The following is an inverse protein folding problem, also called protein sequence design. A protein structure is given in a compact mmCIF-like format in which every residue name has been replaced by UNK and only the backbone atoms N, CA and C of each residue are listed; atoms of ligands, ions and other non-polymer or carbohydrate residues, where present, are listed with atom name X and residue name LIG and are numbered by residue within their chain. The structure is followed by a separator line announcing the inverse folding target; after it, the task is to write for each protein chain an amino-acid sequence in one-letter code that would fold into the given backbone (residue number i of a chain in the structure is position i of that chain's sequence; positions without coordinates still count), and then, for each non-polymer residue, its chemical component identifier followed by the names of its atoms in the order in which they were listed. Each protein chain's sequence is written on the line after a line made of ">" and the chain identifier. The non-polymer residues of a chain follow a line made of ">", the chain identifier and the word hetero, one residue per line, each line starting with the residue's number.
data_IF_449877451984
#
_entry.id   IF_449877451984
#
_cell.length_a   1.000
_cell.length_b   1.000
_cell.length_c   1.000
_cell.angle_alpha   90.00
_cell.angle_beta   90.00
_cell.angle_gamma   90.00
#
_symmetry.space_group_name_H-M   'P 1'
#
loop_
_entity.id
_entity.type
_entity.pdbx_description
1 polymer ?
#
# COMPACT_ATOMS: atom_id res chain seq x y z
N UNK A 1 -8.45 21.95 4.32
CA UNK A 1 -7.62 20.67 3.70
C UNK A 1 -8.39 20.42 2.93
N UNK A 2 -8.45 20.38 1.44
CA UNK A 2 -9.76 19.72 0.61
C UNK A 2 -9.45 18.68 0.70
N UNK A 3 -10.39 17.37 1.52
CA UNK A 3 -10.05 16.36 1.24
C UNK A 3 -9.89 15.57 0.01
N UNK A 4 -8.90 14.94 -0.86
CA UNK A 4 -8.63 14.37 -1.95
C UNK A 4 -9.79 13.34 -2.31
N UNK A 5 -10.66 13.40 -3.06
CA UNK A 5 -11.71 12.53 -3.10
C UNK A 5 -11.20 11.07 -3.30
N UNK A 6 -11.34 10.03 -2.10
CA UNK A 6 -10.35 8.64 -2.38
C UNK A 6 -11.67 8.08 -3.53
N UNK A 7 -11.20 7.96 -4.23
CA UNK A 7 -11.94 6.45 -5.42
C UNK A 7 -11.31 5.34 -4.66
N UNK A 8 -12.69 4.48 -4.44
CA UNK A 8 -12.46 3.09 -3.57
C UNK A 8 -11.60 2.48 -4.89
N UNK A 9 -10.37 1.58 -4.16
CA UNK A 9 -9.92 0.57 -4.97
C UNK A 9 -10.84 -0.46 -5.38
N UNK A 10 -11.01 -1.34 -6.37
CA UNK A 10 -12.07 -1.94 -7.04
C UNK A 10 -11.45 -3.45 -6.14
N UNK A 11 -12.72 -4.32 -6.11
CA UNK A 11 -12.06 -5.50 -5.26
C UNK A 11 -11.22 -6.42 -5.96
N UNK A 12 -11.18 -6.41 -7.57
CA UNK A 12 -10.68 -7.08 -7.62
C UNK A 12 -9.23 -6.85 -8.09
N UNK A 13 -8.73 -5.26 -7.68
CA UNK A 13 -7.70 -4.81 -7.82
C UNK A 13 -7.30 -5.15 -6.08
N UNK A 14 -7.87 -5.29 -5.33
CA UNK A 14 -7.62 -5.28 -4.46
C UNK A 14 -7.21 -6.92 -4.04
N UNK A 15 -7.82 -7.78 -4.56
CA UNK A 15 -7.12 -9.80 -4.88
C UNK A 15 -5.83 -9.64 -5.02
N UNK A 16 -5.80 -8.76 -6.31
CA UNK A 16 -4.19 -9.06 -7.45
C UNK A 16 -3.07 -8.94 -6.58
N UNK A 17 -3.77 -7.22 -5.71
CA UNK A 17 -2.08 -7.01 -4.75
C UNK A 17 -1.86 -8.08 -3.85
N UNK A 18 -2.68 -8.38 -3.15
CA UNK A 18 -2.71 -9.83 -2.28
C UNK A 18 -2.11 -10.94 -2.59
N UNK A 19 -2.60 -11.35 -3.66
CA UNK A 19 -1.99 -12.22 -4.80
C UNK A 19 -0.45 -12.34 -5.20
N UNK A 20 -0.23 -11.05 -5.90
CA UNK A 20 0.88 -10.94 -5.99
C UNK A 20 2.14 -10.41 -5.01
N UNK A 21 1.44 -9.73 -3.72
CA UNK A 21 2.42 -9.96 -2.37
C UNK A 21 2.45 -11.39 -1.77
N UNK A 22 1.55 -12.29 -2.35
CA UNK A 22 1.96 -13.72 -1.41
C UNK A 22 1.12 -13.54 -0.50
N UNK A 23 0.01 -12.52 -0.46
CA UNK A 23 -0.95 -12.30 1.42
C UNK A 23 0.34 -12.11 1.76
N UNK A 24 1.40 -11.20 1.94
CA UNK A 24 2.44 -10.90 2.54
C UNK A 24 2.42 -9.52 3.27
N UNK A 25 2.80 -9.26 4.11
CA UNK A 25 3.02 -7.64 4.48
C UNK A 25 4.24 -7.62 3.71
N UNK A 26 4.36 -6.34 2.53
CA UNK A 26 5.76 -5.99 1.94
C UNK A 26 6.96 -5.52 3.20
N UNK A 27 6.18 -4.87 4.10
CA UNK A 27 7.10 -4.29 4.95
C UNK A 27 7.78 -4.95 6.10
N UNK A 28 6.91 -5.79 6.29
CA UNK A 28 7.73 -6.77 7.69
C UNK A 28 7.78 -8.26 7.24
N UNK A 29 7.31 -8.98 6.55
CA UNK A 29 6.96 -10.25 5.84
C UNK A 29 6.12 -10.99 6.58
N UNK A 30 5.20 -10.56 7.59
CA UNK A 30 4.28 -11.15 8.45
C UNK A 30 2.93 -11.95 7.31
N UNK A 31 2.37 -13.05 7.31
CA UNK A 31 1.79 -13.25 6.39
C UNK A 31 -0.06 -13.69 7.34
N UNK A 32 -1.31 -13.32 6.44
CA UNK A 32 -2.50 -13.99 7.03
C UNK A 32 -2.34 -14.99 7.23
N UNK A 33 -2.86 -15.83 8.18
CA UNK A 33 -3.87 -15.07 8.94
C UNK A 33 -2.91 -14.49 10.69
N UNK A 34 -1.96 -14.68 10.84
CA UNK A 34 -0.62 -14.33 12.13
C UNK A 34 -1.10 -12.33 11.83
N UNK A 35 -1.59 -11.76 11.27
CA UNK A 35 -1.78 -10.42 10.93
C UNK A 35 -2.97 -10.40 10.06
N UNK A 36 -3.88 -8.83 9.78
CA UNK A 36 -4.90 -7.99 9.12
C UNK A 36 -3.63 -7.56 8.42
N UNK A 37 -3.93 -7.70 7.08
CA UNK A 37 -3.51 -7.10 5.83
C UNK A 37 -4.77 -6.33 5.26
N UNK A 38 -3.93 -5.15 4.57
CA UNK A 38 -4.79 -4.12 4.01
C UNK A 38 -3.88 -3.17 3.07
N UNK A 39 -4.48 -2.72 2.06
CA UNK A 39 -3.81 -2.29 0.49
C UNK A 39 -3.04 -0.82 1.10
N UNK A 40 -2.37 -0.46 0.89
CA UNK A 40 -2.14 0.85 1.12
C UNK A 40 -1.11 1.91 -0.16
N UNK A 41 -1.17 2.70 -0.44
CA UNK A 41 0.05 3.34 -1.39
C UNK A 41 0.78 3.95 -1.18
N UNK A 42 2.19 3.42 -1.72
CA UNK A 42 3.50 3.64 -2.02
C UNK A 42 3.12 5.10 -1.56
N UNK A 43 3.16 5.90 -2.61
CA UNK A 43 3.19 7.27 -2.51
C UNK A 43 2.09 7.43 -2.35
N UNK A 44 1.27 8.64 -1.09
CA UNK A 44 0.08 8.99 -0.72
C UNK A 44 -0.20 9.86 -1.76
N UNK A 45 -1.94 9.86 -1.84
CA UNK A 45 -2.49 10.62 -2.35
C UNK A 45 -2.40 12.29 -2.60
N UNK A 46 -1.99 12.24 -1.65
CA UNK A 46 -1.57 13.79 -1.69
C UNK A 46 -0.28 14.62 -2.17
N UNK A 47 0.18 13.54 -1.90
CA UNK A 47 1.58 13.60 -2.68
C UNK A 47 1.75 13.75 -4.04
N UNK A 48 1.02 13.52 -4.71
CA UNK A 48 1.07 12.88 -6.01
C UNK A 48 0.80 11.45 -6.52
N UNK A 49 0.29 10.60 -5.31
CA UNK A 49 0.38 9.04 -5.68
C UNK A 49 -1.07 8.66 -6.35
N UNK A 50 -0.68 7.52 -7.32
CA UNK A 50 -2.08 7.38 -8.12
C UNK A 50 -2.80 5.86 -7.11
N UNK A 51 -3.74 5.72 -8.05
CA UNK A 51 -4.42 4.06 -7.58
C UNK A 51 -4.04 3.16 -8.71
N UNK A 52 -2.83 3.29 -8.92
CA UNK A 52 -2.05 1.88 -9.71
C UNK A 52 -1.64 1.10 -9.21
N UNK A 53 -1.75 0.07 -9.73
CA UNK A 53 -1.29 -1.49 -9.13
C UNK A 53 -0.23 -1.11 -8.69
N UNK A 54 1.01 -0.29 -9.40
CA UNK A 54 2.38 -0.45 -9.18
C UNK A 54 2.71 0.93 -8.02
N UNK A 55 1.56 1.29 -7.79
CA UNK A 55 1.51 2.63 -6.21
C UNK A 55 0.76 1.53 -5.35
N UNK A 56 0.12 0.13 -5.40
CA UNK A 56 -0.54 -0.14 -4.22
C UNK A 56 0.60 -1.02 -3.64
N UNK A 57 0.54 -1.58 -2.70
CA UNK A 57 1.26 -2.54 -1.39
C UNK A 57 0.48 -3.03 -0.36
N UNK A 58 0.51 -4.33 -0.06
CA UNK A 58 -0.07 -5.04 0.92
C UNK A 58 0.87 -4.53 2.19
N UNK A 59 0.13 -3.91 3.39
CA UNK A 59 0.57 -3.86 4.40
C UNK A 59 -0.06 -4.64 5.08
N UNK A 60 0.09 -5.09 6.44
CA UNK A 60 -0.37 -5.54 7.72
C UNK A 60 -0.75 -4.35 8.32
N UNK A 61 -1.91 -4.29 9.75
CA UNK A 61 -2.16 -2.86 10.26
C UNK A 61 -1.44 -2.11 11.07
N UNK A 62 -0.41 -3.02 11.37
CA UNK A 62 0.69 -2.15 12.56
C UNK A 62 1.70 -1.90 11.43
N UNK A 63 1.95 -2.09 10.24
CA UNK A 63 2.55 -1.39 9.57
C UNK A 63 2.39 -0.20 8.68
N UNK A 64 1.05 -0.56 8.31
CA UNK A 64 0.05 0.48 7.58
C UNK A 64 0.15 1.88 8.75
N UNK A 65 -0.28 1.62 10.07
CA UNK A 65 -0.24 2.79 11.11
C UNK A 65 0.90 3.20 11.39
N UNK A 66 2.32 2.22 11.10
CA UNK A 66 3.75 2.76 11.21
C UNK A 66 3.60 4.26 10.09
N UNK A 67 3.73 3.49 8.84
CA UNK A 67 3.79 4.45 7.70
C UNK A 67 2.59 5.44 6.97
N UNK A 68 1.49 5.94 7.78
CA UNK A 68 0.60 6.86 8.33
C UNK A 68 0.65 7.33 6.44
N UNK A 69 1.15 8.64 6.60
CA UNK A 69 0.77 9.74 5.70
C UNK A 69 2.13 9.78 5.22
N UNK A 70 3.31 8.90 5.33
CA UNK A 70 5.35 9.29 4.54
C UNK A 70 4.97 8.04 3.73
N UNK A 71 5.87 8.66 2.55
CA UNK A 71 6.28 7.60 1.49
C UNK A 71 7.07 6.56 1.89
N UNK A 72 6.93 5.37 1.92
CA UNK A 72 7.27 4.38 2.31
C UNK A 72 8.90 3.98 1.34
N UNK A 73 9.69 4.32 2.20
CA UNK A 73 11.66 4.43 1.83
C UNK A 73 11.81 3.66 1.40
N UNK A 74 11.05 1.53 0.82
CA UNK A 74 11.61 1.05 0.61
C UNK A 74 11.95 1.01 -0.93
N UNK A 75 10.51 1.54 -1.49
CA UNK A 75 10.23 2.03 -3.00
C UNK A 75 11.17 3.01 -3.32
N UNK A 76 12.32 3.76 -2.49
CA UNK A 76 13.04 5.06 -3.33
C UNK A 76 14.05 4.67 -4.04
N UNK A 77 13.99 3.19 -4.27
CA UNK A 77 14.92 2.44 -5.62
C UNK A 77 14.42 2.65 -6.59
N UNK A 78 12.80 2.12 -6.67
CA UNK A 78 12.21 1.78 -7.97
C UNK A 78 11.35 3.20 -8.38
N UNK A 79 11.31 4.74 -7.47
CA UNK A 79 10.85 5.62 -8.44
C UNK A 79 11.93 6.76 -8.33
N UNK A 80 13.59 6.46 -8.58
CA UNK A 80 14.28 7.72 -8.44
C UNK A 80 15.06 7.12 -9.32
N UNK A 81 14.95 8.43 -10.50
CA UNK A 81 15.81 8.32 -11.11
C UNK A 81 16.44 9.96 -11.46
#
# INVERSE_FOLDING_TARGET
>A
MTKHPRIPIPHTVRQYVFERDNYQCQSCGQQSPQTNLTIDHIIPLFQGGTNDISNLQTLCLTCNVRKKHHFDPRFRRQFGS
#
